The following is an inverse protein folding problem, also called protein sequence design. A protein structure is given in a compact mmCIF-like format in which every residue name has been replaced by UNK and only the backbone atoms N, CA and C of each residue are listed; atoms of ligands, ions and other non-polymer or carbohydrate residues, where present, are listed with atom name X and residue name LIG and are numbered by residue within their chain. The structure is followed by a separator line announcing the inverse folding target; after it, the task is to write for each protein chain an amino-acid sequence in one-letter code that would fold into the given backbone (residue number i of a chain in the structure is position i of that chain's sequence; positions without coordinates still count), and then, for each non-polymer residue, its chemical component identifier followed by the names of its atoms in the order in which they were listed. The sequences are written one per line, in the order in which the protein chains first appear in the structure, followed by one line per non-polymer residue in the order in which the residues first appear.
data_IF_850849902623
#
_entry.id   IF_850849902623
#
_cell.length_a   1.000
_cell.length_b   1.000
_cell.length_c   1.000
_cell.angle_alpha   90.00
_cell.angle_beta   90.00
_cell.angle_gamma   90.00
#
_symmetry.space_group_name_H-M   'P 1'
#
loop_
_entity.id
_entity.type
_entity.pdbx_description
1 polymer ?
#
# COMPACT_ATOMS: atom_id res chain seq x y z
N UNK A 1 47.58 45.28 0.53
CA UNK A 1 49.17 45.29 0.17
C UNK A 1 49.51 44.03 -0.49
N UNK A 2 49.74 43.61 -1.77
CA UNK A 2 50.54 42.11 -1.92
C UNK A 2 49.54 41.13 -3.11
N UNK A 3 49.26 40.34 -3.80
CA UNK A 3 50.21 40.50 -4.50
C UNK A 3 49.72 39.71 -5.55
N UNK A 4 49.24 39.89 -6.79
CA UNK A 4 49.56 38.77 -7.98
C UNK A 4 49.71 37.43 -8.12
N UNK A 5 48.81 36.41 -8.81
CA UNK A 5 49.49 35.38 -9.55
C UNK A 5 48.68 35.38 -10.77
N UNK A 6 50.10 34.64 -11.89
CA UNK A 6 50.07 35.52 -13.45
C UNK A 6 49.80 34.08 -13.94
N UNK A 7 48.70 33.91 -14.76
CA UNK A 7 48.79 32.80 -15.99
C UNK A 7 49.32 31.83 -16.81
N UNK A 8 48.74 30.69 -17.68
CA UNK A 8 49.27 29.74 -18.42
C UNK A 8 50.07 28.34 -17.93
N UNK A 9 49.64 27.58 -18.08
CA UNK A 9 48.70 27.36 -19.62
C UNK A 9 48.63 25.61 -20.02
N UNK A 10 47.56 25.72 -20.99
CA UNK A 10 47.09 25.10 -22.60
C UNK A 10 47.48 23.83 -21.90
N UNK A 11 46.59 22.71 -22.70
CA UNK A 11 46.67 21.65 -23.52
C UNK A 11 45.47 21.36 -23.93
N UNK A 12 44.51 21.33 -25.40
CA UNK A 12 43.80 20.67 -25.94
C UNK A 12 44.01 19.48 -26.66
N UNK A 13 43.55 18.63 -26.48
CA UNK A 13 43.23 17.07 -27.74
C UNK A 13 42.05 16.89 -28.25
N UNK A 14 41.97 17.39 -29.18
CA UNK A 14 40.76 16.68 -30.47
C UNK A 14 41.34 15.35 -30.63
N UNK A 15 40.58 14.10 -31.08
CA UNK A 15 40.39 13.08 -31.93
C UNK A 15 38.84 13.02 -32.47
N UNK A 16 39.07 13.05 -33.49
CA UNK A 16 37.85 12.89 -34.46
C UNK A 16 38.07 11.55 -35.30
N UNK A 17 37.20 11.17 -35.86
CA UNK A 17 37.10 10.00 -37.38
C UNK A 17 36.94 8.85 -36.81
N UNK A 18 36.19 7.74 -37.63
CA UNK A 18 35.28 8.07 -38.53
C UNK A 18 34.52 6.75 -39.06
N UNK A 19 33.22 6.22 -39.32
CA UNK A 19 32.67 5.42 -39.85
C UNK A 19 33.16 4.87 -40.94
N UNK A 20 32.32 3.57 -40.78
CA UNK A 20 31.99 2.26 -42.20
C UNK A 20 31.84 0.84 -41.06
N UNK A 21 31.05 0.37 -41.82
CA UNK A 21 29.96 -0.19 -42.97
C UNK A 21 29.82 -1.48 -43.01
N UNK A 22 28.59 -1.58 -43.31
CA UNK A 22 27.73 -3.15 -44.07
C UNK A 22 28.68 -4.20 -44.86
N UNK A 23 27.83 -5.10 -44.46
CA UNK A 23 27.10 -6.37 -45.58
C UNK A 23 26.64 -7.33 -45.52
N UNK A 24 25.75 -8.09 -45.48
CA UNK A 24 24.93 -9.19 -45.99
C UNK A 24 26.32 -9.91 -47.13
N UNK A 25 26.10 -11.59 -47.21
CA UNK A 25 25.50 -12.03 -48.53
C UNK A 25 25.39 -13.79 -48.06
N UNK A 26 24.45 -14.72 -47.68
CA UNK A 26 24.13 -15.89 -48.60
C UNK A 26 25.37 -16.59 -48.98
N UNK A 27 24.97 -17.95 -49.10
CA UNK A 27 23.65 -18.45 -49.55
C UNK A 27 23.86 -20.21 -49.53
N UNK A 28 22.91 -21.14 -49.88
CA UNK A 28 23.28 -22.85 -50.51
C UNK A 28 23.24 -23.70 -49.85
N UNK A 29 22.72 -24.97 -49.84
CA UNK A 29 21.51 -25.42 -50.53
C UNK A 29 21.46 -26.77 -50.21
N UNK A 30 20.28 -27.73 -50.26
CA UNK A 30 20.35 -28.98 -50.69
C UNK A 30 18.76 -29.39 -49.72
N UNK A 31 17.61 -29.85 -50.07
CA UNK A 31 17.33 -30.92 -50.87
C UNK A 31 16.96 -32.32 -50.49
N UNK A 32 16.08 -33.04 -50.57
CA UNK A 32 14.61 -33.14 -50.06
C UNK A 32 13.81 -34.59 -49.56
N UNK A 33 13.13 -34.91 -49.24
CA UNK A 33 12.30 -35.89 -49.21
C UNK A 33 11.10 -35.24 -48.63
N UNK A 34 9.55 -36.17 -49.91
CA UNK A 34 8.30 -35.58 -49.34
C UNK A 34 7.44 -37.22 -48.71
N UNK A 35 6.80 -37.32 -48.11
CA UNK A 35 5.94 -38.06 -47.68
C UNK A 35 4.54 -37.28 -46.82
N UNK A 36 3.51 -37.05 -47.98
CA UNK A 36 2.44 -37.33 -47.26
C UNK A 36 1.24 -38.51 -46.62
N UNK A 37 0.90 -38.25 -45.29
CA UNK A 37 -0.29 -38.75 -44.90
C UNK A 37 -1.12 -38.17 -44.33
N UNK A 38 -2.39 -38.58 -44.95
CA UNK A 38 -3.71 -37.77 -44.21
C UNK A 38 -3.64 -38.73 -42.80
N UNK A 39 -3.79 -37.95 -41.86
CA UNK A 39 -4.30 -38.63 -40.41
C UNK A 39 -5.76 -36.99 -40.10
N UNK A 40 -6.56 -37.93 -39.88
CA UNK A 40 -8.03 -36.79 -39.18
C UNK A 40 -7.73 -35.96 -38.29
N UNK A 41 -8.64 -35.11 -38.57
CA UNK A 41 -8.82 -33.64 -37.79
C UNK A 41 -10.06 -34.25 -37.07
N UNK A 42 -9.08 -34.95 -35.81
CA UNK A 42 -10.29 -35.22 -34.43
C UNK A 42 -10.35 -33.45 -34.06
N UNK A 43 -11.21 -32.82 -33.64
CA UNK A 43 -11.73 -31.97 -33.09
C UNK A 43 -11.84 -32.33 -31.74
N UNK A 44 -11.19 -32.31 -31.06
CA UNK A 44 -10.82 -32.09 -29.74
C UNK A 44 -11.78 -30.64 -29.17
N UNK A 45 -12.65 -30.58 -28.97
CA UNK A 45 -13.93 -29.53 -28.33
C UNK A 45 -12.70 -29.63 -26.89
N UNK A 46 -12.70 -28.49 -26.85
CA UNK A 46 -12.13 -27.89 -25.55
C UNK A 46 -12.68 -27.38 -24.84
N UNK A 47 -13.70 -28.68 -24.10
CA UNK A 47 -14.19 -28.41 -22.75
C UNK A 47 -13.54 -27.36 -21.96
N UNK A 48 -14.02 -26.33 -22.07
CA UNK A 48 -13.55 -25.52 -21.17
C UNK A 48 -13.62 -26.01 -19.63
N UNK A 49 -12.90 -26.30 -18.95
CA UNK A 49 -12.93 -26.65 -17.65
C UNK A 49 -13.45 -25.17 -16.99
N UNK A 50 -14.37 -25.01 -16.48
CA UNK A 50 -14.74 -23.69 -15.82
C UNK A 50 -13.78 -23.94 -14.16
N UNK A 51 -12.67 -22.81 -14.17
CA UNK A 51 -11.55 -23.35 -13.13
C UNK A 51 -12.79 -22.02 -12.25
N UNK A 52 -13.62 -23.67 -11.31
CA UNK A 52 -14.47 -23.30 -9.88
C UNK A 52 -13.64 -22.58 -9.21
N UNK A 53 -12.77 -21.58 -8.95
CA UNK A 53 -11.93 -20.69 -8.24
C UNK A 53 -12.35 -19.16 -9.12
N UNK A 54 -12.82 -18.68 -9.95
CA UNK A 54 -12.44 -17.74 -10.38
C UNK A 54 -14.33 -17.54 -11.11
N UNK A 55 -15.15 -16.48 -11.03
CA UNK A 55 -15.36 -15.74 -11.60
C UNK A 55 -15.49 -14.70 -11.80
N UNK A 56 -15.33 -14.32 -13.56
CA UNK A 56 -15.35 -13.38 -14.39
C UNK A 56 -16.28 -12.49 -14.59
N UNK A 57 -16.24 -11.26 -15.04
CA UNK A 57 -17.51 -10.07 -15.63
C UNK A 57 -16.82 -9.34 -16.77
N UNK A 58 -17.61 -9.17 -17.23
CA UNK A 58 -17.64 -8.46 -18.58
C UNK A 58 -18.46 -7.21 -18.22
N UNK A 59 -17.90 -6.08 -18.72
CA UNK A 59 -18.54 -4.87 -18.86
C UNK A 59 -19.32 -4.38 -17.44
N UNK A 60 -19.37 -5.00 -16.43
CA UNK A 60 -19.77 -4.33 -14.73
C UNK A 60 -19.05 -3.10 -14.70
N UNK A 61 -19.71 -1.86 -14.65
CA UNK A 61 -19.28 -0.96 -14.02
C UNK A 61 -19.55 -0.60 -12.73
N UNK A 62 -18.65 -0.53 -11.80
CA UNK A 62 -18.65 -0.09 -10.27
C UNK A 62 -19.15 1.29 -10.31
N UNK A 63 -18.33 2.11 -10.80
CA UNK A 63 -18.16 3.98 -10.76
C UNK A 63 -18.06 4.09 -12.19
N UNK A 64 -19.01 5.23 -12.13
CA UNK A 64 -18.44 6.11 -13.78
C UNK A 64 -18.61 7.58 -13.73
N UNK A 65 -17.14 8.28 -13.11
CA UNK A 65 -17.59 9.96 -13.01
C UNK A 65 -16.65 10.81 -14.13
N UNK A 66 -16.38 12.20 -13.96
CA UNK A 66 -15.61 12.64 -14.97
C UNK A 66 -14.12 12.39 -14.82
N UNK A 67 -13.73 11.84 -13.56
CA UNK A 67 -12.31 11.47 -13.18
C UNK A 67 -11.89 10.36 -13.22
N UNK A 68 -12.86 9.20 -13.15
CA UNK A 68 -12.62 7.70 -13.19
C UNK A 68 -13.49 7.37 -13.20
N UNK A 69 -13.27 5.78 -13.88
CA UNK A 69 -14.17 4.46 -14.02
C UNK A 69 -13.72 3.44 -13.14
N UNK A 70 -14.16 2.59 -12.99
CA UNK A 70 -14.29 1.55 -11.67
C UNK A 70 -15.01 0.18 -12.51
N UNK A 71 -14.51 -0.90 -13.02
CA UNK A 71 -15.03 -2.10 -13.49
C UNK A 71 -15.24 -3.13 -12.71
N UNK A 72 -15.85 -4.24 -12.36
CA UNK A 72 -15.65 -5.53 -11.80
C UNK A 72 -14.84 -6.33 -12.93
N UNK A 73 -14.04 -6.97 -12.23
CA UNK A 73 -13.06 -7.95 -13.44
C UNK A 73 -13.56 -9.17 -12.82
N UNK A 74 -13.06 -9.69 -11.61
CA UNK A 74 -13.47 -10.97 -11.43
C UNK A 74 -13.25 -11.21 -10.03
N UNK A 75 -14.28 -12.22 -9.30
CA UNK A 75 -13.90 -12.83 -8.06
C UNK A 75 -12.96 -14.07 -8.26
N UNK A 76 -12.02 -13.87 -7.59
CA UNK A 76 -11.95 -15.42 -7.14
C UNK A 76 -11.12 -16.27 -5.68
N UNK A 77 -10.92 -17.03 -5.30
CA UNK A 77 -10.86 -18.11 -4.62
C UNK A 77 -9.33 -18.67 -4.45
N UNK A 78 -8.15 -17.79 -3.21
CA UNK A 78 -6.89 -18.45 -3.65
C UNK A 78 -6.71 -19.26 -1.75
N UNK A 79 -5.74 -19.99 -1.59
CA UNK A 79 -5.06 -21.11 -0.94
C UNK A 79 -4.63 -20.02 -0.39
N UNK A 80 -4.78 -19.35 1.06
CA UNK A 80 -3.31 -18.50 1.63
C UNK A 80 -2.89 -19.16 2.90
N UNK A 81 -1.88 -19.12 3.21
CA UNK A 81 -1.12 -19.82 4.68
C UNK A 81 -1.20 -18.29 5.42
N UNK A 82 -1.74 -18.28 6.57
CA UNK A 82 -1.14 -17.31 7.53
C UNK A 82 -0.67 -17.69 8.72
N UNK A 83 -0.23 -16.97 9.72
CA UNK A 83 0.32 -17.33 11.08
C UNK A 83 -0.51 -18.41 11.60
N UNK A 84 -1.67 -17.88 11.61
CA UNK A 84 -2.70 -19.25 12.60
C UNK A 84 -3.39 -20.46 11.62
N UNK A 85 -2.95 -20.13 10.70
CA UNK A 85 -3.24 -21.64 9.52
C UNK A 85 -3.87 -20.93 7.94
N UNK A 86 -3.58 -21.94 7.13
CA UNK A 86 -4.33 -22.28 5.57
C UNK A 86 -5.70 -21.66 5.84
N UNK A 87 -6.45 -20.81 5.03
CA UNK A 87 -7.43 -20.10 4.78
C UNK A 87 -7.73 -19.80 3.19
N UNK A 88 -8.98 -20.46 2.90
CA UNK A 88 -9.19 -19.99 1.48
C UNK A 88 -9.92 -19.04 1.82
N UNK A 89 -9.46 -17.89 1.07
CA UNK A 89 -9.34 -16.27 1.15
C UNK A 89 -10.18 -15.57 -0.15
N UNK A 90 -10.86 -15.12 -0.15
CA UNK A 90 -11.58 -14.62 -1.20
C UNK A 90 -11.28 -13.03 -1.66
N UNK A 91 -11.55 -12.89 -3.02
CA UNK A 91 -10.53 -11.68 -3.39
C UNK A 91 -11.32 -11.15 -4.72
N UNK A 92 -11.40 -9.94 -4.94
CA UNK A 92 -12.17 -9.60 -6.11
C UNK A 92 -11.02 -8.35 -6.84
N UNK A 93 -11.15 -8.63 -8.27
CA UNK A 93 -10.13 -7.57 -8.69
C UNK A 93 -11.05 -6.41 -9.56
N UNK A 94 -10.57 -4.63 -9.10
CA UNK A 94 -11.72 -4.12 -9.73
C UNK A 94 -9.97 -3.42 -10.73
N UNK A 95 -10.81 -3.04 -12.32
CA UNK A 95 -10.00 -2.46 -13.16
C UNK A 95 -10.57 -0.90 -12.72
N UNK A 96 -9.44 0.14 -12.53
CA UNK A 96 -9.48 1.63 -12.39
C UNK A 96 -9.07 1.93 -13.53
N UNK A 97 -9.17 3.09 -14.18
CA UNK A 97 -9.32 4.07 -15.80
C UNK A 97 -9.18 5.26 -14.88
N UNK A 98 -7.99 6.01 -15.20
CA UNK A 98 -7.74 7.58 -14.95
C UNK A 98 -8.71 8.30 -16.46
N UNK A 99 -9.45 8.91 -16.26
CA UNK A 99 -10.10 9.83 -17.08
C UNK A 99 -9.30 11.16 -17.67
N UNK A 100 -8.27 11.73 -16.53
CA UNK A 100 -7.48 12.91 -16.74
C UNK A 100 -6.45 12.70 -17.39
N UNK A 101 -5.52 13.98 -17.56
CA UNK A 101 -4.35 14.03 -17.66
C UNK A 101 -4.04 14.44 -16.09
N UNK A 102 -4.34 14.25 -15.29
CA UNK A 102 -3.57 14.16 -14.05
C UNK A 102 -3.21 13.16 -13.36
N UNK A 103 -2.41 13.27 -12.29
CA UNK A 103 -2.38 11.51 -10.85
C UNK A 103 -3.39 12.18 -10.25
N UNK A 104 -3.80 10.43 -10.31
CA UNK A 104 -4.46 10.36 -9.12
C UNK A 104 -4.29 8.86 -8.27
N UNK A 105 -4.78 9.45 -6.35
CA UNK A 105 -4.15 7.99 -5.61
C UNK A 105 -5.56 7.75 -5.30
N UNK A 106 -5.59 6.74 -5.39
CA UNK A 106 -7.14 6.10 -4.58
C UNK A 106 -6.58 5.23 -3.96
N UNK A 107 -7.10 4.83 -2.45
CA UNK A 107 -7.14 3.83 -1.48
C UNK A 107 -7.82 3.20 -0.99
N UNK A 108 -8.23 2.27 -0.83
CA UNK A 108 -9.59 1.67 -0.12
C UNK A 108 -10.30 2.04 1.41
N UNK A 109 -11.40 2.58 1.55
CA UNK A 109 -11.03 3.73 2.61
C UNK A 109 -12.20 2.87 3.26
N UNK A 110 -12.98 1.94 3.25
CA UNK A 110 -14.15 1.13 4.03
C UNK A 110 -15.06 0.15 2.82
N UNK A 111 -14.90 -1.21 3.42
CA UNK A 111 -15.84 -2.18 2.31
C UNK A 111 -16.74 -2.97 3.38
N UNK A 112 -17.65 -2.98 2.92
CA UNK A 112 -19.12 -3.26 3.95
C UNK A 112 -19.30 -4.85 2.89
N UNK A 113 -19.99 -5.66 3.81
CA UNK A 113 -20.63 -7.03 3.67
C UNK A 113 -21.93 -6.93 4.35
N UNK A 114 -23.06 -7.02 3.77
CA UNK A 114 -24.05 -6.89 4.60
C UNK A 114 -24.49 -5.83 5.63
N UNK A 115 -23.83 -4.78 5.18
CA UNK A 115 -23.17 -3.58 6.24
C UNK A 115 -22.47 -3.78 7.55
N UNK A 116 -22.29 -4.63 7.35
CA UNK A 116 -20.68 -4.91 8.42
C UNK A 116 -19.38 -4.68 7.75
N UNK A 117 -18.42 -4.49 8.41
CA UNK A 117 -17.17 -3.43 7.71
C UNK A 117 -16.23 -5.14 7.68
N UNK A 118 -15.52 -5.32 7.05
CA UNK A 118 -14.58 -6.30 6.39
C UNK A 118 -12.76 -5.97 6.53
N UNK A 119 -12.34 -6.92 7.18
CA UNK A 119 -11.01 -6.97 6.53
C UNK A 119 -10.75 -6.82 5.24
N UNK A 120 -10.11 -5.77 4.57
CA UNK A 120 -9.05 -5.94 3.32
C UNK A 120 -7.73 -5.97 3.71
N UNK A 121 -7.33 -6.64 2.61
CA UNK A 121 -5.87 -7.10 2.62
C UNK A 121 -5.51 -6.75 0.96
N UNK A 122 -4.79 -5.83 0.91
CA UNK A 122 -4.13 -5.49 -0.82
C UNK A 122 -3.08 -6.81 -1.38
N UNK A 123 -3.50 -7.00 -2.25
CA UNK A 123 -2.76 -7.74 -3.26
C UNK A 123 -1.76 -7.49 -3.93
N UNK A 124 -2.23 -7.19 -5.58
CA UNK A 124 -1.43 -7.31 -6.35
C UNK A 124 -2.13 -6.25 -7.25
N UNK A 125 -1.61 -5.55 -7.92
CA UNK A 125 -1.72 -4.31 -9.18
C UNK A 125 -1.46 -2.85 -8.60
N UNK A 126 -1.80 -2.04 -9.07
CA UNK A 126 -2.32 -0.74 -8.59
C UNK A 126 -3.58 -0.41 -8.72
N UNK A 127 -4.58 0.37 -8.21
CA UNK A 127 -5.65 0.94 -7.84
C UNK A 127 -5.80 2.40 -8.55
N UNK A 128 -4.41 3.25 -8.86
CA UNK A 128 -4.00 4.30 -9.35
C UNK A 128 -3.36 4.44 -10.41
N UNK A 129 -4.02 4.21 -11.84
CA UNK A 129 -3.69 4.22 -12.65
C UNK A 129 -3.08 5.99 -13.05
N UNK A 130 -1.88 5.66 -14.07
CA UNK A 130 -1.12 7.01 -14.52
C UNK A 130 -2.17 7.61 -15.63
N UNK A 131 -1.84 8.54 -15.56
CA UNK A 131 -3.10 9.24 -16.56
C UNK A 131 -3.57 9.33 -18.23
N UNK A 132 -4.88 9.26 -18.15
CA UNK A 132 -5.66 8.81 -19.39
C UNK A 132 -5.32 6.87 -19.17
N UNK A 133 -5.09 6.25 -18.68
CA UNK A 133 -4.49 4.92 -18.26
C UNK A 133 -5.52 4.05 -17.40
N UNK A 134 -5.44 2.86 -17.53
CA UNK A 134 -5.86 1.46 -16.92
C UNK A 134 -4.94 1.09 -16.05
N UNK A 135 -5.36 0.37 -15.04
CA UNK A 135 -4.84 -0.66 -14.18
C UNK A 135 -5.93 -1.41 -12.98
N UNK A 136 -5.81 -2.57 -13.13
CA UNK A 136 -6.08 -3.38 -11.76
C UNK A 136 -5.79 -3.64 -10.46
N UNK A 137 -6.32 -3.83 -9.87
CA UNK A 137 -6.01 -3.94 -8.49
C UNK A 137 -6.77 -5.13 -7.74
N UNK A 138 -6.19 -6.14 -7.24
CA UNK A 138 -6.80 -7.33 -6.64
C UNK A 138 -7.14 -7.32 -5.18
N UNK A 139 -8.14 -7.11 -3.89
CA UNK A 139 -8.22 -6.88 -3.02
C UNK A 139 -8.55 -8.76 -2.32
N UNK A 140 -7.95 -8.54 -1.24
CA UNK A 140 -8.93 -9.85 -0.32
C UNK A 140 -9.39 -9.33 1.10
N UNK A 141 -10.57 -9.58 0.83
CA UNK A 141 -11.37 -9.78 1.95
C UNK A 141 -11.95 -10.80 2.58
N UNK A 142 -12.55 -9.85 3.90
CA UNK A 142 -12.55 -11.65 5.06
C UNK A 142 -13.44 -11.00 6.36
N UNK A 143 -13.77 -11.64 6.96
CA UNK A 143 -14.86 -10.74 8.25
C UNK A 143 -13.98 -10.01 9.50
N UNK A 144 -14.07 -8.84 9.56
CA UNK A 144 -12.79 -9.09 10.67
C UNK A 144 -13.18 -9.15 12.04
N UNK A 145 -12.89 -10.59 12.40
CA UNK A 145 -13.14 -11.23 13.78
C UNK A 145 -11.67 -10.90 14.56
N UNK A 146 -12.00 -10.31 15.78
CA UNK A 146 -10.56 -10.15 16.07
C UNK A 146 -10.33 -11.60 17.00
N UNK A 147 -8.96 -12.31 17.40
CA UNK A 147 -7.56 -10.83 17.09
C UNK A 147 -7.38 -11.00 15.37
N UNK A 148 -8.18 -11.89 14.80
CA UNK A 148 -7.80 -12.65 13.64
C UNK A 148 -8.92 -12.54 12.79
N UNK A 149 -8.70 -12.41 11.54
CA UNK A 149 -10.03 -12.18 10.59
C UNK A 149 -10.24 -13.25 10.13
N UNK A 150 -11.61 -13.83 9.45
CA UNK A 150 -11.96 -14.79 8.93
C UNK A 150 -12.69 -14.92 7.56
N UNK A 151 -11.56 -15.96 6.95
CA UNK A 151 -12.15 -15.72 5.33
C UNK A 151 -13.58 -15.85 5.53
N UNK A 152 -13.79 -15.46 3.94
CA UNK A 152 -15.65 -15.85 3.59
C UNK A 152 -15.37 -16.76 2.79
N UNK A 153 -16.91 -18.02 3.13
CA UNK A 153 -17.24 -19.06 3.07
C UNK A 153 -17.16 -19.58 1.94
N UNK A 154 -17.42 -18.41 1.07
CA UNK A 154 -17.83 -18.57 -0.46
C UNK A 154 -17.64 -17.31 -1.25
N UNK A 155 -17.18 -17.51 -2.36
CA UNK A 155 -16.99 -16.49 -3.62
C UNK A 155 -19.01 -15.84 -3.81
N UNK A 156 -19.70 -16.27 -3.62
CA UNK A 156 -21.02 -15.38 -3.74
C UNK A 156 -21.25 -14.72 -2.70
N UNK A 157 -20.68 -14.68 -1.59
CA UNK A 157 -20.81 -13.14 -0.43
C UNK A 157 -20.49 -12.60 -1.02
N UNK A 158 -19.17 -12.40 -2.29
CA UNK A 158 -18.80 -11.05 -2.89
C UNK A 158 -19.62 -10.47 -3.46
N UNK A 159 -21.26 -10.84 -4.24
CA UNK A 159 -22.15 -10.14 -4.83
C UNK A 159 -22.57 -9.30 -3.82
N UNK A 160 -22.46 -9.28 -2.63
CA UNK A 160 -23.03 -8.49 -1.14
C UNK A 160 -22.07 -7.05 -1.09
N UNK A 161 -21.36 -7.28 -1.85
CA UNK A 161 -19.70 -6.38 -1.35
C UNK A 161 -20.59 -4.55 -1.83
N UNK A 162 -19.70 -3.92 -0.85
CA UNK A 162 -19.58 -2.54 -1.14
C UNK A 162 -18.59 -2.02 -0.58
N UNK A 163 -18.14 -0.77 -1.08
CA UNK A 163 -17.22 -0.07 -0.52
C UNK A 163 -16.73 1.19 -0.98
N UNK A 164 -15.62 1.65 -0.91
CA UNK A 164 -15.29 3.09 -0.63
C UNK A 164 -13.69 3.78 -1.28
N UNK A 165 -13.55 4.37 -2.36
CA UNK A 165 -12.22 4.89 -2.38
C UNK A 165 -12.31 6.11 -2.08
N UNK A 166 -11.40 6.32 -1.10
CA UNK A 166 -10.92 7.72 -0.82
C UNK A 166 -9.74 8.17 -1.72
N UNK A 167 -9.55 9.36 -1.46
CA UNK A 167 -8.04 9.82 -2.13
C UNK A 167 -7.85 10.90 -2.85
N UNK A 168 -6.85 11.40 -3.82
CA UNK A 168 -6.83 12.58 -4.43
C UNK A 168 -6.72 12.66 -5.82
N UNK A 169 -7.13 13.62 -6.26
CA UNK A 169 -6.41 14.13 -7.80
C UNK A 169 -5.48 15.39 -7.95
N UNK A 170 -4.06 15.34 -8.23
CA UNK A 170 -3.05 15.80 -8.40
C UNK A 170 -3.24 17.05 -9.55
N UNK A 171 -3.66 18.70 -9.11
CA UNK A 171 -3.70 19.29 -10.27
C UNK A 171 -2.07 20.35 -9.64
N UNK A 172 -2.14 21.29 -10.97
CA UNK A 172 -0.66 21.76 -10.65
C UNK A 172 -1.85 23.16 -10.46
N UNK A 173 -2.90 23.11 -9.82
CA UNK A 173 -3.38 24.48 -8.94
C UNK A 173 -3.33 23.65 -6.89
N UNK A 174 -3.32 22.23 -7.26
CA UNK A 174 -3.64 21.69 -5.76
C UNK A 174 -4.11 20.82 -5.73
N UNK A 175 -4.24 20.10 -4.99
CA UNK A 175 -4.90 18.64 -4.89
C UNK A 175 -6.60 18.85 -4.41
N UNK A 176 -7.06 18.23 -5.58
CA UNK A 176 -8.92 17.83 -5.03
C UNK A 176 -8.76 16.32 -4.46
N UNK A 177 -9.89 16.67 -3.38
CA UNK A 177 -10.50 14.83 -2.88
C UNK A 177 -10.89 14.36 -3.93
N UNK A 178 -10.97 13.08 -4.32
CA UNK A 178 -11.77 12.01 -4.61
C UNK A 178 -12.33 10.98 -3.53
N UNK A 179 -13.55 10.85 -3.80
CA UNK A 179 -14.20 9.92 -3.07
C UNK A 179 -15.34 9.04 -4.17
N UNK A 180 -14.48 7.90 -4.22
CA UNK A 180 -15.64 7.03 -5.06
C UNK A 180 -16.37 5.88 -4.21
N UNK A 181 -17.08 5.69 -4.20
CA UNK A 181 -18.32 4.77 -3.45
C UNK A 181 -19.27 3.30 -4.87
N UNK A 182 -18.84 2.52 -4.24
CA UNK A 182 -19.20 1.59 -5.64
C UNK A 182 -20.35 0.60 -4.53
N UNK A 183 -21.07 -0.35 -5.40
CA UNK A 183 -21.96 -1.28 -4.44
C UNK A 183 -22.21 -2.16 -5.61
N UNK A 184 -21.53 -3.63 -5.71
CA UNK A 184 -21.80 -4.95 -6.45
C UNK A 184 -23.13 -5.10 -6.84
N UNK A 185 -24.26 -5.26 -5.28
CA UNK A 185 -25.38 -5.53 -5.84
C UNK A 185 -26.50 -4.26 -6.76
N UNK A 186 -25.93 -3.24 -6.72
CA UNK A 186 -26.75 -2.29 -7.70
C UNK A 186 -25.93 -2.14 -8.97
N UNK A 187 -24.67 -2.66 -9.13
CA UNK A 187 -24.09 -2.64 -10.24
C UNK A 187 -24.41 -3.68 -11.16
N UNK A 188 -24.72 -4.54 -10.32
CA UNK A 188 -25.09 -5.72 -11.26
C UNK A 188 -26.92 -6.13 -11.27
N UNK A 189 -27.39 -5.37 -10.07
CA UNK A 189 -29.30 -5.09 -10.32
C UNK A 189 -29.88 -4.60 -11.27
N UNK A 190 -28.69 -3.11 -11.44
CA UNK A 190 -28.97 -2.41 -13.01
C UNK A 190 -28.55 -3.01 -13.92
N UNK A 191 -28.05 -4.44 -14.07
CA UNK A 191 -27.90 -5.04 -15.35
C UNK A 191 -28.30 -6.22 -14.97
N UNK A 192 -29.74 -6.41 -15.37
CA UNK A 192 -30.62 -7.58 -16.15
C UNK A 192 -30.43 -8.80 -14.74
N UNK A 193 -31.66 -8.81 -14.11
CA UNK A 193 -32.16 -10.35 -14.18
C UNK A 193 -31.58 -11.57 -13.18
N UNK A 194 -32.83 -10.94 -11.85
CA UNK A 194 -33.26 -11.99 -11.29
C UNK A 194 -32.99 -13.54 -11.80
N UNK A 195 -32.16 -13.70 -9.71
CA UNK A 195 -32.30 -15.36 -9.60
C UNK A 195 -32.14 -15.72 -7.77
N UNK A 196 -33.16 -15.88 -7.70
CA UNK A 196 -33.82 -16.04 -6.21
C UNK A 196 -32.84 -17.54 -5.74
N UNK A 197 -32.38 -17.94 -4.44
CA UNK A 197 -32.54 -18.95 -3.78
C UNK A 197 -31.60 -19.54 -2.84
N UNK A 198 -31.08 -19.22 -1.68
CA UNK A 198 -31.23 -19.51 -0.43
C UNK A 198 -29.81 -20.69 -0.19
N UNK A 199 -29.67 -21.06 1.65
CA UNK A 199 -28.36 -21.26 1.66
C UNK A 199 -28.26 -22.47 1.97
N UNK A 200 -27.28 -23.44 2.17
CA UNK A 200 -27.33 -24.46 3.48
C UNK A 200 -25.47 -24.85 3.79
N UNK A 201 -25.15 -24.33 5.26
CA UNK A 201 -24.25 -24.77 6.38
C UNK A 201 -23.86 -26.29 6.04
N UNK A 202 -22.88 -26.75 5.62
CA UNK A 202 -22.33 -28.19 6.60
C UNK A 202 -20.79 -28.37 6.30
N UNK A 203 -20.36 -28.65 7.48
CA UNK A 203 -18.55 -28.56 7.97
C UNK A 203 -18.20 -30.09 7.51
N UNK A 204 -16.90 -29.90 7.83
CA UNK A 204 -15.80 -30.97 7.48
C UNK A 204 -14.53 -30.90 7.96
N UNK A 205 -13.91 -30.92 8.88
CA UNK A 205 -12.26 -31.17 9.28
C UNK A 205 -11.37 -32.52 8.65
N UNK A 206 -10.89 -31.90 7.73
CA UNK A 206 -9.58 -33.12 8.09
C UNK A 206 -7.81 -32.47 7.82
N UNK A 207 -7.19 -32.88 8.56
CA UNK A 207 -5.95 -32.73 8.49
C UNK A 207 -4.92 -33.12 7.34
N UNK A 208 -3.98 -32.33 6.81
CA UNK A 208 -2.96 -32.89 6.78
C UNK A 208 -1.19 -32.37 6.65
N UNK A 209 -0.27 -32.56 6.70
CA UNK A 209 1.11 -32.36 7.38
C UNK A 209 1.70 -31.78 6.21
N UNK A 210 2.27 -30.52 6.55
CA UNK A 210 3.81 -29.63 6.35
C UNK A 210 4.15 -30.27 4.98
N UNK A 211 4.80 -28.92 4.14
CA UNK A 211 6.12 -28.59 3.87
C UNK A 211 6.24 -27.08 3.00
N UNK A 212 7.25 -25.98 4.08
CA UNK A 212 7.28 -24.84 4.03
C UNK A 212 8.26 -24.32 2.98
N UNK A 213 8.09 -23.00 2.39
CA UNK A 213 9.37 -22.78 1.35
C UNK A 213 9.03 -21.41 1.28
N UNK A 214 10.18 -20.66 2.09
CA UNK A 214 10.28 -18.88 2.09
C UNK A 214 10.40 -18.32 1.10
N UNK A 215 9.34 -17.18 0.21
CA UNK A 215 9.80 -16.36 -0.45
C UNK A 215 9.62 -14.82 0.02
N UNK A 216 10.84 -14.03 -0.04
CA UNK A 216 11.23 -12.98 0.68
C UNK A 216 10.10 -11.49 0.14
N UNK A 217 9.74 -10.62 1.24
CA UNK A 217 8.63 -9.67 1.14
C UNK A 217 9.38 -8.48 1.06
N UNK A 218 9.24 -7.80 -0.02
CA UNK A 218 9.94 -6.15 0.06
C UNK A 218 9.77 -5.70 1.13
N UNK A 219 11.16 -4.74 1.72
CA UNK A 219 10.74 -3.92 3.25
C UNK A 219 9.93 -2.51 3.17
N UNK A 220 9.13 -2.28 4.73
CA UNK A 220 8.18 -1.25 4.27
C UNK A 220 9.27 0.09 4.81
N UNK A 221 10.48 0.57 5.17
CA UNK A 221 10.87 1.43 5.42
C UNK A 221 11.95 1.59 4.29
N UNK A 222 12.07 2.70 4.08
CA UNK A 222 12.89 3.73 3.19
C UNK A 222 13.59 4.95 3.31
N UNK A 223 15.14 4.80 2.94
CA UNK A 223 15.62 6.22 3.44
C UNK A 223 15.77 7.09 2.27
N UNK A 224 15.37 8.06 2.68
CA UNK A 224 15.48 9.22 1.70
C UNK A 224 16.28 10.55 2.06
N UNK A 225 16.93 11.62 1.66
CA UNK A 225 17.71 13.02 1.69
C UNK A 225 16.21 14.24 1.74
N UNK A 226 16.83 15.16 2.70
CA UNK A 226 16.35 16.50 2.85
C UNK A 226 17.10 17.09 1.41
N UNK A 227 16.20 17.98 0.88
CA UNK A 227 17.00 18.22 -0.75
C UNK A 227 17.16 20.23 0.04
N UNK A 228 18.19 20.33 -1.42
CA UNK A 228 18.44 21.97 -0.61
C UNK A 228 17.70 22.64 -1.99
N UNK A 229 17.44 24.03 -1.69
CA UNK A 229 16.89 25.01 -2.85
C UNK A 229 16.83 24.57 -3.95
N UNK A 230 17.38 23.90 -4.56
CA UNK A 230 17.58 23.33 -6.10
C UNK A 230 17.25 21.74 -6.41
N UNK A 231 16.51 21.45 -5.17
CA UNK A 231 15.81 20.04 -5.32
C UNK A 231 16.79 19.14 -5.58
N UNK A 232 18.57 18.80 -4.98
CA UNK A 232 19.15 18.49 -5.07
C UNK A 232 19.22 17.57 -4.04
N UNK A 233 19.47 16.15 -3.85
CA UNK A 233 19.51 15.56 -2.50
C UNK A 233 21.12 16.10 -1.63
N UNK A 234 21.01 16.59 -0.34
CA UNK A 234 21.74 16.66 0.67
C UNK A 234 22.23 15.54 1.46
N UNK A 235 22.76 15.61 2.32
CA UNK A 235 23.57 14.57 3.13
C UNK A 235 22.81 14.10 4.40
N UNK A 236 21.67 15.29 4.39
CA UNK A 236 20.96 15.12 5.38
C UNK A 236 19.42 13.87 5.27
N UNK A 237 20.08 12.45 6.03
CA UNK A 237 18.84 11.73 5.61
C UNK A 237 17.98 11.46 6.31
N UNK A 238 16.99 10.89 6.13
CA UNK A 238 15.51 10.26 7.24
C UNK A 238 15.12 9.56 6.52
N UNK A 239 14.92 8.47 7.43
CA UNK A 239 14.36 6.92 7.57
C UNK A 239 12.84 7.09 7.40
N UNK A 240 11.58 6.59 6.58
CA UNK A 240 10.37 6.94 6.65
C UNK A 240 9.79 5.47 6.00
N UNK A 241 8.24 5.44 6.48
CA UNK A 241 7.46 4.45 5.72
C UNK A 241 7.50 4.77 4.37
N UNK A 242 6.88 4.14 3.58
CA UNK A 242 6.22 4.48 1.88
C UNK A 242 5.26 4.66 2.39
N UNK A 243 4.09 3.70 3.66
CA UNK A 243 2.80 3.43 3.62
C UNK A 243 3.04 3.85 5.05
N UNK A 244 2.07 4.17 5.16
CA UNK A 244 0.75 4.62 6.57
C UNK A 244 0.50 3.58 7.48
N UNK A 245 1.17 3.24 8.81
CA UNK A 245 0.86 2.27 9.43
C UNK A 245 -1.10 3.11 9.64
N UNK A 246 -1.65 1.85 9.70
CA UNK A 246 -3.29 2.00 10.21
C UNK A 246 -3.67 2.25 11.74
N UNK A 247 -4.49 2.83 12.30
CA UNK A 247 -4.64 2.98 14.25
C UNK A 247 -6.00 3.56 14.13
N UNK A 248 -6.73 3.79 15.06
CA UNK A 248 -7.68 4.52 15.22
C UNK A 248 -7.68 5.69 16.57
N UNK A 249 -7.96 6.96 16.38
CA UNK A 249 -7.97 7.75 17.12
C UNK A 249 -9.51 8.36 17.89
N UNK A 250 -9.70 8.72 19.71
CA UNK A 250 -10.81 9.52 19.85
C UNK A 250 -10.45 10.90 19.90
N UNK A 251 -12.05 11.12 19.71
CA UNK A 251 -11.72 12.52 20.77
C UNK A 251 -13.01 13.29 21.40
N UNK A 252 -13.68 14.71 21.58
CA UNK A 252 -14.75 14.53 22.13
C UNK A 252 -16.08 14.66 20.97
N UNK A 253 -15.35 13.71 20.00
CA UNK A 253 -16.43 14.29 18.89
C UNK A 253 -17.11 12.39 18.19
N UNK A 254 -15.90 11.72 18.12
CA UNK A 254 -15.82 10.42 17.86
C UNK A 254 -14.46 9.31 18.54
N UNK A 255 -15.35 8.32 18.31
CA UNK A 255 -14.32 7.07 19.21
C UNK A 255 -13.86 5.58 18.22
N UNK A 256 -13.05 6.19 18.55
CA UNK A 256 -12.24 4.49 17.84
C UNK A 256 -12.49 4.77 15.66
N UNK A 257 -12.00 6.24 15.79
CA UNK A 257 -12.38 6.73 14.51
C UNK A 257 -11.04 6.54 13.52
N UNK A 258 -11.00 6.00 11.96
CA UNK A 258 -9.53 6.05 11.40
C UNK A 258 -8.30 6.58 11.47
N UNK A 259 -7.34 6.00 11.80
CA UNK A 259 -6.18 6.77 12.08
C UNK A 259 -5.30 6.39 10.73
N UNK A 260 -4.06 7.71 10.24
CA UNK A 260 -3.33 7.24 9.31
C UNK A 260 -2.01 7.25 9.97
N UNK A 261 -0.76 6.55 10.36
CA UNK A 261 0.19 7.81 10.65
C UNK A 261 1.63 7.04 9.86
N UNK A 262 2.42 7.96 9.64
CA UNK A 262 4.04 7.52 9.19
C UNK A 262 4.85 7.96 10.33
N UNK A 263 5.60 7.43 10.77
CA UNK A 263 7.35 6.88 11.54
C UNK A 263 8.49 8.28 10.56
N UNK A 264 8.58 8.69 11.17
CA UNK A 264 10.06 8.94 10.94
C UNK A 264 11.15 9.15 11.81
N UNK A 265 12.56 8.91 10.92
CA UNK A 265 13.43 9.01 11.95
C UNK A 265 15.04 9.49 10.99
N UNK A 266 15.38 10.85 11.41
CA UNK A 266 16.33 11.43 10.73
C UNK A 266 17.78 11.56 11.25
N UNK A 267 18.48 12.58 10.09
CA UNK A 267 20.08 12.10 10.58
C UNK A 267 20.77 12.53 11.99
N UNK A 268 19.56 13.72 12.68
CA UNK A 268 19.64 13.89 13.88
C UNK A 268 19.48 12.61 15.46
N UNK A 269 18.45 11.76 14.73
CA UNK A 269 18.16 10.71 15.13
C UNK A 269 16.97 10.94 15.78
N UNK A 270 16.34 12.28 15.31
CA UNK A 270 14.80 12.53 16.04
C UNK A 270 13.94 11.42 15.54
N UNK A 271 12.92 11.27 16.14
CA UNK A 271 11.88 10.33 16.15
C UNK A 271 10.84 10.93 16.19
N UNK A 272 9.78 11.45 14.33
CA UNK A 272 8.70 12.14 14.70
C UNK A 272 7.42 11.42 14.06
N UNK A 273 6.71 11.32 14.95
CA UNK A 273 5.02 10.89 14.39
C UNK A 273 4.28 11.74 13.51
N UNK A 274 3.95 11.77 12.61
CA UNK A 274 2.70 12.14 11.96
C UNK A 274 1.25 11.68 11.99
N UNK A 275 0.19 12.30 12.75
CA UNK A 275 -0.93 11.13 12.48
C UNK A 275 -1.89 11.99 11.45
N UNK A 276 -2.42 11.58 10.81
CA UNK A 276 -3.72 11.95 10.12
C UNK A 276 -5.06 11.29 10.59
N UNK A 277 -5.75 12.24 11.20
CA UNK A 277 -7.26 11.88 11.52
C UNK A 277 -8.19 12.05 10.53
N UNK A 278 -8.78 10.75 10.46
CA UNK A 278 -9.89 10.04 9.20
C UNK A 278 -9.02 10.10 8.18
N UNK A 279 -7.72 9.35 8.38
CA UNK A 279 -6.88 9.29 7.17
C UNK A 279 -6.03 10.05 6.32
N UNK A 280 -6.55 11.44 7.01
CA UNK A 280 -6.60 12.69 5.91
C UNK A 280 -6.24 13.88 6.81
N UNK A 281 -6.83 14.41 7.67
CA UNK A 281 -6.51 15.40 8.19
C UNK A 281 -5.00 15.61 9.35
N UNK A 282 -4.00 15.90 8.79
CA UNK A 282 -3.04 16.24 9.36
C UNK A 282 -3.46 16.82 10.93
N UNK A 283 -2.80 16.25 12.36
CA UNK A 283 -3.00 16.75 13.63
C UNK A 283 -1.42 17.81 13.33
N UNK A 284 -1.81 19.15 13.74
CA UNK A 284 -1.18 20.13 14.28
C UNK A 284 -1.72 20.91 15.07
N UNK A 285 -0.37 21.68 15.47
CA UNK A 285 -0.59 22.39 16.65
C UNK A 285 -0.72 24.23 16.09
N UNK A 286 -1.82 24.62 15.74
CA UNK A 286 -1.99 25.95 15.03
C UNK A 286 -1.53 27.06 16.31
N UNK A 287 -1.45 26.81 17.33
CA UNK A 287 -0.55 27.68 17.93
C UNK A 287 0.71 28.20 17.71
N UNK A 288 1.04 29.34 17.94
CA UNK A 288 2.61 30.02 17.90
C UNK A 288 2.73 30.56 18.88
N UNK A 289 2.04 30.12 20.72
CA UNK A 289 2.74 30.46 21.38
C UNK A 289 3.25 29.46 23.17
N UNK A 290 2.79 28.19 22.50
CA UNK A 290 2.38 27.26 23.23
C UNK A 290 2.79 25.17 22.29
N UNK A 291 3.47 24.57 23.04
CA UNK A 291 3.53 23.36 22.87
C UNK A 291 2.66 22.52 22.93
N UNK A 292 2.08 21.78 22.06
CA UNK A 292 1.27 20.13 22.74
C UNK A 292 1.79 18.96 22.97
N UNK A 293 1.88 18.74 24.82
CA UNK A 293 2.41 18.00 25.24
C UNK A 293 1.33 16.63 25.20
N UNK A 294 2.06 15.45 25.13
CA UNK A 294 1.78 13.91 24.96
C UNK A 294 2.44 12.79 25.89
N UNK A 295 1.67 12.39 26.68
CA UNK A 295 1.65 11.33 26.91
C UNK A 295 1.67 9.85 26.66
N UNK A 296 2.97 9.26 26.35
CA UNK A 296 3.32 8.09 25.09
C UNK A 296 3.22 7.06 26.02
N UNK A 297 2.42 5.96 25.94
CA UNK A 297 2.51 4.67 26.53
C UNK A 297 3.13 3.77 24.84
N UNK A 298 4.45 3.18 24.86
CA UNK A 298 4.66 2.44 23.69
C UNK A 298 4.74 0.77 24.53
N UNK A 299 4.51 0.01 23.90
CA UNK A 299 4.38 -1.69 23.94
C UNK A 299 5.17 -2.13 23.46
N UNK A 300 6.43 -3.08 23.49
CA UNK A 300 6.93 -3.93 22.70
C UNK A 300 6.11 -5.55 22.79
N UNK A 301 6.66 -6.30 21.85
CA UNK A 301 6.04 -7.61 21.19
C UNK A 301 6.30 -8.20 22.76
N UNK A 302 7.19 -8.36 23.72
CA UNK A 302 6.75 -9.26 24.73
C UNK A 302 5.77 -8.59 25.42
N UNK A 303 5.11 -7.44 25.52
CA UNK A 303 3.86 -7.12 26.24
C UNK A 303 4.46 -6.07 27.26
N UNK A 304 6.17 -5.54 27.16
CA UNK A 304 5.87 -4.57 28.20
C UNK A 304 5.86 -3.17 27.79
N UNK A 305 5.55 -2.68 28.65
CA UNK A 305 5.14 -1.34 28.51
C UNK A 305 6.10 0.00 29.30
N UNK A 306 6.72 0.69 28.06
CA UNK A 306 7.21 1.97 28.55
C UNK A 306 6.86 3.22 28.49
N UNK A 307 6.65 4.01 29.40
CA UNK A 307 6.37 5.60 29.43
C UNK A 307 6.91 6.50 29.42
N UNK A 308 7.01 7.07 28.11
CA UNK A 308 7.62 8.11 26.98
C UNK A 308 6.69 9.50 26.88
N UNK A 309 7.08 10.43 26.76
CA UNK A 309 6.59 11.70 26.17
C UNK A 309 7.06 12.16 25.13
N UNK A 310 6.26 13.11 24.29
CA UNK A 310 6.24 13.44 23.14
C UNK A 310 5.56 15.27 23.09
N UNK A 311 6.44 15.72 21.96
CA UNK A 311 6.33 17.49 21.72
C UNK A 311 5.60 17.65 20.51
N UNK A 312 4.55 18.19 20.20
CA UNK A 312 4.38 18.71 19.15
C UNK A 312 4.13 20.56 19.08
N UNK A 313 5.36 20.44 18.89
CA UNK A 313 6.08 22.15 18.55
C UNK A 313 5.05 22.77 18.62
N UNK A 314 4.60 24.06 18.61
CA UNK A 314 3.95 25.36 18.47
C UNK A 314 4.48 25.83 17.06
N UNK A 315 2.95 25.66 16.04
CA UNK A 315 3.49 25.91 14.36
C UNK A 315 3.54 24.45 14.13
N UNK A 316 3.72 23.35 14.64
CA UNK A 316 4.38 22.18 14.24
C UNK A 316 2.94 20.91 13.63
N UNK A 317 3.40 20.24 13.01
CA UNK A 317 2.25 19.09 12.40
C UNK A 317 3.05 17.45 12.45
N UNK A 318 3.81 17.44 13.32
CA UNK A 318 4.16 15.86 13.89
C UNK A 318 4.82 15.88 15.18
N UNK A 319 4.60 14.85 16.22
CA UNK A 319 5.03 14.67 17.17
C UNK A 319 6.55 14.01 17.15
N UNK A 320 7.38 14.73 18.46
CA UNK A 320 8.71 14.29 18.42
C UNK A 320 8.82 13.82 19.75
N UNK A 321 9.18 12.33 19.41
CA UNK A 321 9.60 11.69 20.40
C UNK A 321 10.53 12.59 22.24
N UNK A 322 10.70 12.70 22.73
CA UNK A 322 11.31 13.56 23.70
C UNK A 322 12.98 12.51 23.87
N UNK A 323 14.26 13.71 23.72
CA UNK A 323 15.18 13.28 23.55
C UNK A 323 15.69 12.24 24.68
N UNK A 324 15.03 12.05 25.86
CA UNK A 324 15.20 11.24 26.87
C UNK A 324 14.95 9.90 26.19
N UNK A 325 13.84 9.76 25.57
CA UNK A 325 13.42 8.06 25.08
C UNK A 325 13.49 7.80 23.85
N UNK A 326 14.62 8.16 22.81
CA UNK A 326 14.72 8.00 21.34
C UNK A 326 15.46 6.87 21.39
N UNK A 327 16.44 6.57 22.30
CA UNK A 327 17.28 5.34 22.16
C UNK A 327 16.22 3.94 22.54
N UNK A 328 15.59 4.53 23.33
CA UNK A 328 14.48 3.43 23.74
C UNK A 328 13.69 3.15 22.80
N UNK A 329 13.22 4.09 22.03
CA UNK A 329 12.06 3.82 20.92
C UNK A 329 12.96 3.07 19.90
N UNK A 330 13.63 3.70 19.42
CA UNK A 330 15.02 2.62 18.22
C UNK A 330 15.54 1.33 18.97
N UNK A 331 15.71 1.18 19.70
CA UNK A 331 16.10 -0.28 20.31
C UNK A 331 14.92 -1.04 20.14
N UNK A 332 13.46 -0.66 20.37
CA UNK A 332 12.50 -1.51 19.86
C UNK A 332 12.04 -1.06 18.78
N UNK A 333 12.14 -0.34 17.77
CA UNK A 333 11.82 -0.58 16.38
C UNK A 333 13.18 -1.54 15.67
N UNK A 334 14.32 -1.68 16.11
CA UNK A 334 16.05 -2.40 15.60
C UNK A 334 15.17 -3.63 15.89
N UNK A 335 14.10 -4.05 16.24
CA UNK A 335 13.91 -5.70 16.88
C UNK A 335 13.07 -6.30 16.19
N UNK A 336 12.62 -7.51 16.03
CA UNK A 336 12.06 -8.11 15.16
C UNK A 336 10.22 -8.32 15.32
N UNK A 337 9.61 -7.29 16.60
CA UNK A 337 8.34 -7.70 16.57
C UNK A 337 7.38 -6.46 16.91
N UNK A 338 5.96 -6.64 16.30
CA UNK A 338 5.71 -4.96 16.46
C UNK A 338 5.28 -4.50 17.59
N UNK A 339 5.49 -3.23 17.36
CA UNK A 339 5.45 -1.96 18.46
C UNK A 339 4.20 -0.98 18.34
N UNK A 340 3.19 -1.45 19.37
CA UNK A 340 2.13 -0.64 19.88
C UNK A 340 2.68 0.75 20.82
N UNK A 341 2.18 1.49 19.90
CA UNK A 341 1.64 3.14 20.76
C UNK A 341 0.48 3.45 21.30
N UNK A 342 0.10 3.91 22.02
CA UNK A 342 -1.04 5.01 22.73
C UNK A 342 -0.55 6.12 23.22
N UNK A 343 -0.87 7.21 22.37
CA UNK A 343 -0.79 8.64 22.87
C UNK A 343 -1.55 9.60 22.90
N UNK A 344 -1.45 9.91 23.64
CA UNK A 344 -2.79 10.77 24.68
C UNK A 344 -2.37 12.48 24.82
N UNK A 345 -3.23 13.10 24.64
CA UNK A 345 -2.69 14.87 24.58
C UNK A 345 -2.40 14.81 26.36
N UNK A 346 -2.05 15.60 26.78
CA UNK A 346 -2.13 15.82 28.32
C UNK A 346 -2.76 16.88 28.51
N UNK A 347 -3.14 17.76 27.94
CA UNK A 347 -3.88 18.29 28.65
C UNK A 347 -5.86 18.30 27.54
N UNK A 348 -5.61 17.74 26.65
CA UNK A 348 -6.92 17.34 26.06
C UNK A 348 -6.89 15.70 26.16
N UNK A 349 -7.26 15.27 27.78
CA UNK A 349 -6.67 13.86 27.43
C UNK A 349 -8.10 12.93 26.88
N UNK A 350 -8.95 13.70 26.28
CA UNK A 350 -9.75 13.23 25.69
C UNK A 350 -9.61 12.26 23.97
N UNK A 351 -8.34 13.40 23.71
CA UNK A 351 -7.93 13.14 22.36
C UNK A 351 -7.10 12.22 22.89
N UNK A 352 -6.80 11.13 21.86
CA UNK A 352 -6.08 9.81 21.74
C UNK A 352 -5.72 8.84 20.26
N UNK A 353 -4.53 8.37 20.43
CA UNK A 353 -4.36 8.04 18.88
C UNK A 353 -3.45 6.68 19.42
N UNK A 354 -4.14 5.30 18.83
CA UNK A 354 -3.69 4.25 19.20
C UNK A 354 -3.17 3.51 17.63
N UNK A 355 -2.22 3.07 17.60
CA UNK A 355 -1.38 2.54 15.98
C UNK A 355 -0.47 1.68 16.32
N UNK A 356 0.07 0.60 15.51
CA UNK A 356 1.28 -0.21 15.94
C UNK A 356 2.13 0.07 14.35
N UNK A 357 3.78 -0.15 15.11
CA UNK A 357 3.99 -0.20 13.51
C UNK A 357 4.86 -1.89 13.50
N UNK A 358 5.22 -1.98 12.43
CA UNK A 358 6.14 -3.21 11.59
C UNK A 358 7.44 -3.00 11.81
N UNK A 359 8.54 -3.26 12.45
CA UNK A 359 10.12 -2.71 12.44
C UNK A 359 9.89 -3.70 10.68
N UNK A 360 10.24 -5.05 10.46
CA UNK A 360 10.16 -4.71 9.07
C UNK A 360 11.60 -4.83 8.78
N UNK A 361 12.31 -3.92 7.62
CA UNK A 361 13.21 -3.70 7.40
C UNK A 361 14.14 -2.49 8.07
N UNK A 362 13.44 -1.98 8.96
CA UNK A 362 14.08 -1.24 9.87
C UNK A 362 15.12 -1.06 10.10
N UNK A 363 15.62 -1.80 10.86
CA UNK A 363 17.11 -2.13 11.56
C UNK A 363 18.19 -1.74 9.90
N UNK A 364 18.02 -2.87 8.86
CA UNK A 364 18.61 -2.72 7.87
C UNK A 364 19.49 -1.26 7.34
N UNK A 365 17.88 -0.69 7.27
CA UNK A 365 18.36 0.78 6.71
C UNK A 365 18.41 1.68 7.72
N UNK A 366 18.67 1.79 8.80
CA UNK A 366 18.83 2.75 9.85
C UNK A 366 20.38 2.49 10.39
N UNK A 367 20.91 1.02 10.15
CA UNK A 367 22.15 0.77 10.01
C UNK A 367 22.76 1.36 9.41
N UNK A 368 22.69 0.72 8.13
CA UNK A 368 22.97 1.35 6.61
C UNK A 368 23.00 2.65 6.39
N UNK A 369 22.21 3.76 7.10
CA UNK A 369 22.11 5.14 7.22
C UNK A 369 23.24 5.62 7.85
N UNK A 370 23.59 4.97 9.06
CA UNK A 370 24.65 5.67 9.96
C UNK A 370 25.51 5.20 9.89
N UNK A 371 26.31 4.54 8.66
CA UNK A 371 27.59 4.05 8.29
C UNK A 371 28.01 5.11 6.86
N UNK A 372 27.20 5.86 6.44
CA UNK A 372 27.49 6.77 5.65
C UNK A 372 28.19 8.52 5.75
#
# INVERSE_FOLDING_TARGET
MKKIFVAAATAAVMMSLTACGSQKSSALSETTQEAAAETEAETESETEEEDENIISFENVTLADNDVLKLELVNFYAEDVNWSEGKQNEKSITIKATNKTDHEIFLNPDGFYLDGEELFVSMQDGSISPAPGKSASYSFRVARDTKPEHTALESLDELYNLEGDFSGLEEMETGNQSLEVSFSIPEALGNGQGAGESEGASESGEQSAETAETEAAAEGLWSKNFYVDDFNQPTDQWYICTEKYFPGTFSNSAVTDANLAVQVTVDFEKDISIFLYEYNRTLVKNSSSMYDDTYTITMRTADGTDHNLTGTLYCGGDRIFIDDAYVDEVLAAMEGEGNVSFLVVNDERTVESYLFTIMPSNFKEVYEAALTQ
#
